data_IF_159982988386
#
_entry.id   IF_159982988386
#
_cell.length_a   1.000
_cell.length_b   1.000
_cell.length_c   1.000
_cell.angle_alpha   90.00
_cell.angle_beta   90.00
_cell.angle_gamma   90.00
#
_symmetry.space_group_name_H-M   'P 1'
#
loop_
_entity.id
_entity.type
_entity.pdbx_description
1 polymer ?
#
# COMPACT_ATOMS: atom_id res chain seq x y z
N UNK A 1 32.36 -40.66 -14.07
CA UNK A 1 32.23 -41.13 -12.74
C UNK A 1 30.63 -41.08 -12.26
N UNK A 2 29.92 -41.75 -13.09
CA UNK A 2 28.28 -41.90 -12.62
C UNK A 2 27.73 -42.81 -11.25
N UNK A 3 26.54 -42.82 -10.68
CA UNK A 3 25.83 -43.55 -10.23
C UNK A 3 25.68 -43.54 -8.59
N UNK A 4 24.62 -42.34 -8.28
CA UNK A 4 22.94 -43.23 -8.14
C UNK A 4 23.02 -44.83 -7.69
N UNK A 5 22.73 -44.61 -6.30
CA UNK A 5 21.23 -45.69 -5.80
C UNK A 5 21.68 -45.81 -4.04
N UNK A 6 20.01 -45.73 -3.58
CA UNK A 6 19.73 -46.31 -2.56
C UNK A 6 20.40 -47.57 -1.35
N UNK A 7 20.02 -47.55 -0.49
CA UNK A 7 19.15 -48.78 -0.32
C UNK A 7 18.25 -48.29 0.91
N UNK A 8 17.30 -49.17 0.63
CA UNK A 8 15.68 -49.44 1.31
C UNK A 8 16.07 -50.34 2.14
N UNK A 9 14.50 -50.56 3.65
CA UNK A 9 14.23 -51.78 3.64
C UNK A 9 14.92 -52.51 5.02
N UNK A 10 14.35 -52.65 6.04
CA UNK A 10 13.64 -53.01 6.97
C UNK A 10 13.55 -53.65 8.48
N UNK A 11 12.39 -53.03 9.16
CA UNK A 11 11.38 -53.61 9.74
C UNK A 11 11.80 -54.28 11.39
N UNK A 12 10.32 -53.64 11.74
CA UNK A 12 10.32 -54.41 13.01
C UNK A 12 10.67 -54.45 14.62
N UNK A 13 9.75 -53.83 15.35
CA UNK A 13 9.49 -53.76 16.85
C UNK A 13 10.17 -54.09 17.88
N UNK A 14 10.02 -52.80 19.09
CA UNK A 14 9.65 -53.61 20.47
C UNK A 14 9.14 -52.54 21.30
N UNK A 15 8.33 -52.09 21.78
CA UNK A 15 8.05 -51.43 23.23
C UNK A 15 8.61 -50.65 24.36
N UNK A 16 7.98 -49.76 24.86
CA UNK A 16 7.40 -49.40 25.77
C UNK A 16 8.59 -48.92 27.01
N UNK A 17 8.44 -47.52 27.29
CA UNK A 17 8.06 -46.97 28.64
C UNK A 17 9.11 -45.66 28.90
N UNK A 18 7.77 -44.21 29.39
CA UNK A 18 8.46 -43.31 29.88
C UNK A 18 7.94 -42.08 29.83
N UNK A 19 6.82 -42.22 30.30
CA UNK A 19 6.30 -40.88 31.35
C UNK A 19 6.08 -39.63 30.76
N UNK A 20 4.83 -38.72 31.26
CA UNK A 20 4.81 -37.63 31.75
C UNK A 20 5.37 -36.40 31.20
N UNK A 21 4.08 -35.42 30.39
CA UNK A 21 3.52 -34.05 31.29
C UNK A 21 2.38 -33.37 30.44
N UNK A 22 1.42 -33.48 31.05
CA UNK A 22 0.47 -32.70 31.35
C UNK A 22 -0.21 -31.28 30.42
N UNK A 23 -1.57 -31.39 30.15
CA UNK A 23 -2.16 -30.18 29.87
C UNK A 23 -3.70 -31.05 30.13
N UNK A 24 -4.60 -30.82 30.95
CA UNK A 24 -5.61 -30.96 31.58
C UNK A 24 -6.60 -30.50 30.79
N UNK A 25 -7.91 -31.68 30.38
CA UNK A 25 -9.22 -31.48 29.80
C UNK A 25 -9.71 -33.06 30.65
N UNK A 26 -10.46 -32.45 31.34
CA UNK A 26 -11.21 -33.35 32.63
C UNK A 26 -12.83 -34.13 31.40
N UNK A 27 -13.25 -34.86 31.47
CA UNK A 27 -14.14 -35.13 30.82
C UNK A 27 -15.31 -35.66 31.84
N UNK A 28 -16.23 -35.64 31.84
CA UNK A 28 -17.79 -36.57 32.24
C UNK A 28 -19.08 -35.83 32.14
N UNK A 29 -20.27 -35.73 31.25
CA UNK A 29 -21.18 -37.20 31.27
C UNK A 29 -22.54 -36.70 31.43
N UNK A 30 -23.00 -36.85 30.82
CA UNK A 30 -24.64 -37.12 30.84
C UNK A 30 -25.43 -36.00 30.11
N UNK A 31 -25.79 -36.43 28.96
CA UNK A 31 -27.32 -35.75 28.14
C UNK A 31 -28.14 -37.12 27.44
N UNK A 32 -28.78 -38.02 27.87
CA UNK A 32 -29.92 -38.13 26.57
C UNK A 32 -30.86 -38.68 27.37
N UNK A 33 -32.25 -38.79 26.92
CA UNK A 33 -33.40 -39.70 26.85
C UNK A 33 -34.62 -38.91 28.59
N UNK A 34 -35.51 -38.49 27.56
CA UNK A 34 -36.78 -39.19 28.20
C UNK A 34 -37.80 -40.17 27.18
N UNK A 35 -38.82 -40.57 27.12
CA UNK A 35 -39.89 -40.44 27.91
C UNK A 35 -40.43 -41.88 28.39
N UNK A 36 -41.59 -41.70 29.51
CA UNK A 36 -42.89 -43.24 29.44
C UNK A 36 -42.22 -44.15 30.52
N UNK A 37 -43.68 -44.20 31.38
CA UNK A 37 -44.22 -45.19 32.26
C UNK A 37 -44.03 -46.36 33.03
N UNK A 38 -44.21 -46.40 34.14
CA UNK A 38 -45.45 -47.29 34.67
C UNK A 38 -45.37 -47.27 36.35
N UNK A 39 -46.29 -47.19 36.67
CA UNK A 39 -47.07 -47.33 38.64
C UNK A 39 -46.48 -48.38 39.44
N UNK A 40 -47.16 -48.53 40.64
CA UNK A 40 -46.63 -47.89 41.65
C UNK A 40 -46.17 -49.01 43.22
N UNK A 41 -46.49 -48.44 44.17
CA UNK A 41 -46.33 -49.04 45.55
C UNK A 41 -44.97 -49.94 46.35
N UNK A 42 -45.19 -49.28 47.47
CA UNK A 42 -45.47 -48.61 49.25
C UNK A 42 -44.67 -48.00 49.43
N UNK A 43 -44.67 -46.70 49.99
CA UNK A 43 -43.92 -46.34 51.53
C UNK A 43 -43.90 -47.14 52.53
N UNK A 44 -42.65 -47.42 52.58
CA UNK A 44 -42.60 -47.92 54.18
C UNK A 44 -42.37 -46.34 54.92
N UNK A 45 -43.07 -45.91 55.88
CA UNK A 45 -42.93 -44.79 56.60
C UNK A 45 -41.69 -44.86 57.69
N UNK A 46 -40.87 -44.24 57.55
CA UNK A 46 -40.07 -43.75 58.40
C UNK A 46 -39.91 -42.26 58.32
N UNK A 47 -41.23 -41.76 59.53
CA UNK A 47 -41.00 -40.43 59.82
C UNK A 47 -39.74 -40.19 60.58
N UNK A 48 -38.87 -39.11 60.08
CA UNK A 48 -37.79 -37.86 60.30
C UNK A 48 -39.08 -37.45 61.27
N UNK A 49 -39.32 -37.08 62.43
CA UNK A 49 -39.77 -36.04 62.96
C UNK A 49 -38.98 -34.75 62.58
N UNK A 50 -39.74 -33.70 62.10
CA UNK A 50 -38.97 -32.40 62.27
C UNK A 50 -38.87 -32.03 63.62
N UNK A 51 -38.04 -31.90 64.05
CA UNK A 51 -37.83 -31.01 65.91
C UNK A 51 -37.84 -29.56 65.56
N UNK A 52 -39.31 -29.25 65.94
CA UNK A 52 -39.89 -28.00 66.39
C UNK A 52 -39.11 -27.44 67.33
N UNK A 53 -39.76 -25.95 67.24
CA UNK A 53 -38.78 -25.13 68.43
C UNK A 53 -39.21 -25.56 69.53
N UNK A 54 -40.44 -26.19 70.01
CA UNK A 54 -40.93 -26.97 71.61
C UNK A 54 -40.42 -27.97 71.89
N UNK A 55 -39.73 -28.30 70.88
CA UNK A 55 -38.83 -29.68 71.33
C UNK A 55 -37.41 -29.65 71.29
N UNK A 56 -37.13 -28.66 71.20
CA UNK A 56 -35.64 -27.79 71.98
C UNK A 56 -36.03 -27.24 73.20
N UNK A 57 -36.82 -26.88 73.12
CA UNK A 57 -37.34 -25.79 74.98
C UNK A 57 -37.85 -26.87 75.77
N UNK A 58 -38.45 -28.38 75.52
CA UNK A 58 -38.16 -29.39 76.19
C UNK A 58 -36.99 -29.97 76.59
N UNK A 59 -36.36 -30.01 75.93
CA UNK A 59 -34.71 -30.72 75.98
C UNK A 59 -33.95 -30.08 76.83
N UNK A 60 -34.14 -28.03 76.57
CA UNK A 60 -33.06 -27.59 77.38
C UNK A 60 -33.91 -27.63 79.09
N UNK A 61 -35.46 -27.65 79.21
CA UNK A 61 -35.81 -28.63 80.52
C UNK A 61 -35.52 -29.36 81.56
N UNK A 62 -34.91 -30.51 80.63
CA UNK A 62 -34.67 -31.68 81.49
C UNK A 62 -32.67 -31.82 81.83
N UNK A 63 -32.28 -31.22 81.64
CA UNK A 63 -30.67 -31.11 81.82
C UNK A 63 -30.00 -30.18 82.91
N UNK A 64 -30.97 -29.51 83.89
CA UNK A 64 -29.94 -28.62 84.83
C UNK A 64 -30.36 -28.95 85.75
N UNK A 65 -29.48 -29.13 87.20
CA UNK A 65 -29.67 -29.25 88.35
C UNK A 65 -30.58 -28.06 89.09
N UNK A 66 -31.31 -28.02 89.76
CA UNK A 66 -32.06 -27.64 90.72
C UNK A 66 -30.43 -26.71 91.71
N UNK A 67 -30.49 -25.05 91.22
CA UNK A 67 -29.74 -24.39 92.03
C UNK A 67 -29.72 -22.86 90.78
N UNK A 68 -29.87 -21.78 91.47
CA UNK A 68 -29.78 -20.28 90.46
C UNK A 68 -30.00 -20.52 89.18
N UNK A 69 -31.31 -21.37 88.33
CA UNK A 69 -31.66 -21.05 86.82
C UNK A 69 -32.41 -19.89 86.10
N UNK A 70 -32.72 -18.64 87.08
CA UNK A 70 -33.09 -17.58 86.33
C UNK A 70 -32.03 -16.40 86.05
N UNK A 71 -31.16 -16.21 86.60
CA UNK A 71 -30.65 -15.02 85.68
C UNK A 71 -29.29 -16.17 84.70
N UNK A 72 -29.15 -16.82 84.09
CA UNK A 72 -28.77 -18.11 83.19
C UNK A 72 -29.99 -18.02 82.35
N UNK A 73 -31.01 -18.24 82.89
CA UNK A 73 -32.51 -18.49 81.53
C UNK A 73 -32.73 -16.99 80.84
N UNK A 74 -32.42 -16.04 82.10
CA UNK A 74 -32.92 -14.72 81.72
C UNK A 74 -31.36 -13.70 80.49
N UNK A 75 -30.49 -14.58 80.44
CA UNK A 75 -29.11 -14.75 79.40
C UNK A 75 -29.58 -15.01 78.63
N UNK A 76 -30.13 -15.89 78.37
CA UNK A 76 -30.05 -17.24 77.38
C UNK A 76 -31.03 -16.69 76.25
N UNK A 77 -32.33 -16.33 76.86
CA UNK A 77 -33.29 -15.73 76.28
C UNK A 77 -33.41 -14.33 75.51
N UNK A 78 -32.73 -13.09 76.71
CA UNK A 78 -32.31 -12.00 76.06
C UNK A 78 -31.11 -12.53 74.73
N UNK A 79 -30.40 -13.22 74.78
CA UNK A 79 -29.48 -13.41 73.51
C UNK A 79 -30.22 -14.05 72.47
N UNK A 80 -31.01 -14.88 72.81
CA UNK A 80 -32.01 -15.42 71.58
C UNK A 80 -32.85 -14.21 70.83
N UNK A 81 -33.55 -13.66 71.55
CA UNK A 81 -34.06 -11.82 71.33
C UNK A 81 -33.06 -11.12 70.50
N UNK A 82 -32.10 -11.15 70.61
CA UNK A 82 -30.98 -10.37 69.86
C UNK A 82 -30.73 -10.92 68.93
N UNK A 83 -30.56 -12.21 69.08
CA UNK A 83 -30.34 -13.09 67.52
C UNK A 83 -31.34 -12.87 66.82
N UNK A 84 -32.58 -13.17 67.16
CA UNK A 84 -33.83 -13.02 66.15
C UNK A 84 -34.18 -11.19 65.62
N UNK A 85 -33.83 -10.89 66.68
CA UNK A 85 -34.36 -8.87 66.08
C UNK A 85 -32.76 -8.75 65.21
N UNK A 86 -31.49 -9.38 64.94
CA UNK A 86 -30.17 -9.09 64.14
C UNK A 86 -31.17 -9.87 62.65
N UNK A 87 -31.66 -11.33 63.29
CA UNK A 87 -31.72 -11.76 62.09
C UNK A 87 -32.87 -10.81 61.31
N UNK A 88 -34.01 -10.71 62.32
CA UNK A 88 -35.35 -9.82 61.58
C UNK A 88 -34.70 -8.66 60.51
N UNK A 89 -33.81 -8.11 60.94
CA UNK A 89 -33.39 -7.04 60.48
C UNK A 89 -32.03 -7.17 59.40
N UNK A 90 -31.47 -8.43 59.50
CA UNK A 90 -30.72 -8.95 58.42
C UNK A 90 -31.44 -9.19 56.40
N UNK A 91 -32.66 -10.17 57.00
CA UNK A 91 -33.38 -10.04 56.02
C UNK A 91 -33.88 -9.83 54.68
N UNK A 92 -34.28 -8.60 55.30
CA UNK A 92 -34.94 -7.62 54.26
C UNK A 92 -33.35 -6.82 53.17
N UNK A 93 -32.23 -6.82 54.35
CA UNK A 93 -31.52 -6.12 53.38
C UNK A 93 -30.65 -7.55 52.59
N UNK A 94 -30.76 -8.52 52.57
CA UNK A 94 -30.32 -9.68 51.81
C UNK A 94 -31.38 -9.71 50.85
N UNK A 95 -32.44 -9.10 51.39
CA UNK A 95 -33.80 -9.48 50.18
C UNK A 95 -33.05 -8.36 49.19
N UNK A 96 -32.66 -6.97 49.76
CA UNK A 96 -32.65 -5.91 48.69
C UNK A 96 -31.31 -5.87 47.85
N UNK A 97 -30.40 -6.62 48.51
CA UNK A 97 -29.08 -6.96 47.92
C UNK A 97 -29.09 -7.47 46.69
N UNK A 98 -30.34 -8.81 47.03
CA UNK A 98 -30.59 -9.86 45.72
C UNK A 98 -30.78 -9.12 44.94
N UNK A 99 -32.08 -8.17 45.27
CA UNK A 99 -32.94 -7.41 44.16
C UNK A 99 -32.32 -6.52 43.27
N UNK A 100 -30.98 -5.50 44.26
CA UNK A 100 -30.15 -5.41 43.03
C UNK A 100 -29.05 -6.26 42.35
N UNK A 101 -28.96 -7.21 42.88
CA UNK A 101 -27.71 -8.15 42.29
C UNK A 101 -28.79 -8.52 40.74
N UNK A 102 -29.97 -8.87 41.01
CA UNK A 102 -31.25 -9.17 39.47
C UNK A 102 -30.88 -8.19 38.90
N UNK A 103 -31.04 -6.21 39.30
CA UNK A 103 -31.09 -5.83 38.55
C UNK A 103 -30.53 -5.51 37.82
N UNK A 104 -28.60 -5.36 38.29
CA UNK A 104 -27.53 -5.66 37.50
C UNK A 104 -26.90 -6.53 36.86
N UNK A 105 -27.74 -7.59 37.34
CA UNK A 105 -27.48 -8.65 36.04
C UNK A 105 -28.34 -8.63 34.51
N UNK A 106 -30.19 -7.93 34.67
CA UNK A 106 -30.19 -7.58 33.62
C UNK A 106 -30.05 -6.56 32.84
N UNK A 107 -29.24 -5.30 33.80
CA UNK A 107 -28.70 -4.42 32.83
C UNK A 107 -27.25 -5.14 31.97
N UNK A 108 -26.47 -5.87 32.52
CA UNK A 108 -25.62 -6.61 31.81
C UNK A 108 -25.49 -7.52 30.98
N UNK A 109 -26.87 -8.48 30.70
CA UNK A 109 -27.35 -8.88 29.83
C UNK A 109 -27.71 -8.02 28.85
N UNK A 110 -28.38 -6.94 29.53
CA UNK A 110 -28.93 -6.09 27.98
C UNK A 110 -28.10 -5.64 26.93
N UNK A 111 -26.78 -5.42 27.79
CA UNK A 111 -25.63 -4.64 27.36
C UNK A 111 -24.92 -5.49 27.02
N UNK A 112 -24.52 -6.95 26.66
CA UNK A 112 -24.20 -8.13 26.16
C UNK A 112 -25.12 -8.47 24.94
N UNK A 113 -26.26 -7.81 25.14
CA UNK A 113 -27.26 -8.13 23.98
C UNK A 113 -26.46 -6.88 23.06
N UNK A 114 -26.55 -5.93 23.21
CA UNK A 114 -26.57 -4.44 22.76
C UNK A 114 -24.69 -4.53 21.73
N UNK A 115 -23.93 -5.36 22.54
CA UNK A 115 -22.65 -5.30 22.00
C UNK A 115 -22.42 -6.53 21.00
N UNK A 116 -23.14 -7.42 21.35
CA UNK A 116 -23.52 -8.74 20.32
C UNK A 116 -24.16 -7.99 18.85
N UNK A 117 -25.11 -6.99 18.95
CA UNK A 117 -25.96 -6.69 17.96
C UNK A 117 -24.63 -5.44 17.49
N UNK A 118 -24.24 -4.45 17.95
CA UNK A 118 -22.64 -3.78 17.34
C UNK A 118 -22.00 -4.39 16.58
N UNK A 119 -21.58 -5.38 17.26
CA UNK A 119 -20.16 -6.32 16.24
C UNK A 119 -20.95 -7.01 15.43
N UNK A 120 -22.09 -7.49 15.39
CA UNK A 120 -22.32 -8.07 13.78
C UNK A 120 -22.91 -6.89 13.09
N UNK A 121 -23.27 -5.32 13.55
CA UNK A 121 -22.84 -4.88 12.62
C UNK A 121 -21.85 -4.26 11.79
N UNK A 122 -20.56 -4.13 12.81
CA UNK A 122 -19.53 -3.54 12.68
C UNK A 122 -18.88 -4.66 11.51
N UNK A 123 -19.31 -6.12 11.51
CA UNK A 123 -18.56 -7.00 10.55
C UNK A 123 -19.46 -7.03 9.55
N UNK A 124 -20.59 -6.56 8.81
CA UNK A 124 -21.35 -6.29 8.21
C UNK A 124 -21.08 -4.92 7.19
N UNK A 125 -20.90 -3.86 7.97
CA UNK A 125 -20.34 -2.52 7.50
C UNK A 125 -18.43 -3.08 6.91
N UNK A 126 -17.93 -3.50 7.84
CA UNK A 126 -16.43 -4.17 7.22
C UNK A 126 -16.11 -4.90 5.97
N UNK A 127 -17.42 -6.06 5.87
CA UNK A 127 -17.56 -6.04 4.39
C UNK A 127 -17.73 -5.65 3.78
N UNK A 128 -19.11 -5.04 3.51
CA UNK A 128 -19.79 -3.79 2.22
C UNK A 128 -18.35 -3.01 2.29
N UNK A 129 -17.31 -2.21 3.12
CA UNK A 129 -15.97 -1.33 2.84
C UNK A 129 -15.20 -2.00 1.55
N UNK A 130 -14.74 -3.58 2.36
CA UNK A 130 -13.61 -4.04 1.06
C UNK A 130 -14.18 -5.00 -0.04
N UNK A 131 -15.91 -5.33 0.30
CA UNK A 131 -16.11 -4.94 -1.35
C UNK A 131 -16.34 -3.82 -2.33
N UNK A 132 -16.43 -2.88 -1.42
CA UNK A 132 -16.48 -1.56 -2.50
C UNK A 132 -14.57 -1.18 -2.85
N UNK A 133 -14.36 -1.22 -1.52
CA UNK A 133 -12.60 -1.51 -2.10
C UNK A 133 -11.89 -2.18 -3.27
N UNK A 134 -12.72 -3.73 -3.53
CA UNK A 134 -12.18 -4.36 -4.26
C UNK A 134 -12.67 -4.00 -5.55
N UNK A 135 -14.14 -3.74 -5.88
CA UNK A 135 -14.43 -3.03 -6.83
C UNK A 135 -13.76 -1.71 -7.47
N UNK A 136 -13.16 -1.09 -6.77
CA UNK A 136 -12.26 0.26 -7.02
C UNK A 136 -11.01 -0.30 -7.40
N UNK A 137 -10.20 -1.47 -6.84
CA UNK A 137 -9.32 -1.89 -6.91
C UNK A 137 -9.67 -2.61 -8.64
N UNK A 138 -10.37 -3.46 -8.60
CA UNK A 138 -10.99 -3.78 -10.31
C UNK A 138 -10.99 -2.54 -11.44
N UNK A 139 -11.04 -1.52 -10.73
CA UNK A 139 -11.47 -0.44 -12.07
C UNK A 139 -9.89 0.39 -12.45
N UNK A 140 -9.52 0.74 -11.08
CA UNK A 140 -7.97 0.68 -10.82
C UNK A 140 -7.30 0.26 -11.96
N UNK A 141 -7.10 -1.53 -11.85
CA UNK A 141 -6.25 -2.58 -12.46
C UNK A 141 -6.71 -2.37 -14.23
N UNK A 142 -7.84 -2.06 -14.13
CA UNK A 142 -8.48 -1.92 -15.67
C UNK A 142 -8.01 -0.79 -16.21
N UNK A 143 -8.17 0.26 -15.70
CA UNK A 143 -7.67 1.34 -16.07
C UNK A 143 -5.72 1.67 -16.01
N UNK A 144 -5.19 0.68 -15.24
CA UNK A 144 -3.62 0.62 -15.48
C UNK A 144 -3.25 -0.03 -16.62
N UNK A 145 -4.21 -1.20 -17.31
CA UNK A 145 -3.22 -1.87 -17.85
C UNK A 145 -4.05 -1.21 -19.54
N UNK A 146 -4.30 -0.08 -19.85
CA UNK A 146 -4.39 0.30 -21.08
C UNK A 146 -3.10 1.65 -21.24
N UNK A 147 -2.14 2.31 -20.41
CA UNK A 147 -1.18 2.94 -20.36
C UNK A 147 -0.19 2.73 -19.43
N UNK A 148 0.46 1.58 -19.19
CA UNK A 148 2.07 1.92 -18.68
C UNK A 148 3.54 1.38 -19.78
N UNK A 149 4.18 2.50 -19.39
CA UNK A 149 5.89 2.29 -19.53
C UNK A 149 6.20 1.13 -19.19
N UNK A 150 6.76 -0.03 -19.60
CA UNK A 150 7.69 -0.88 -19.20
C UNK A 150 8.46 -0.54 -17.81
N UNK A 151 9.07 0.42 -17.70
CA UNK A 151 9.66 0.92 -16.77
C UNK A 151 8.64 1.11 -15.54
N UNK A 152 7.75 1.11 -15.65
CA UNK A 152 6.79 1.62 -14.68
C UNK A 152 6.37 0.40 -13.81
N UNK A 153 5.86 -0.59 -14.71
CA UNK A 153 5.64 -1.95 -14.31
C UNK A 153 6.87 -2.66 -13.17
N UNK A 154 8.07 -2.68 -14.32
CA UNK A 154 9.20 -3.04 -13.15
C UNK A 154 9.52 -2.16 -11.62
N UNK A 155 9.53 -0.94 -11.63
CA UNK A 155 8.86 -0.37 -10.13
C UNK A 155 8.06 -0.68 -9.55
N UNK A 156 6.95 -0.77 -10.33
CA UNK A 156 5.60 -1.66 -9.20
C UNK A 156 6.29 -3.16 -8.65
N UNK A 157 6.89 -4.05 -9.57
CA UNK A 157 6.46 -5.44 -9.52
C UNK A 157 8.32 -5.21 -7.87
N UNK A 158 9.24 -3.80 -8.20
CA UNK A 158 9.77 -4.09 -7.32
C UNK A 158 9.20 -3.71 -5.85
N UNK A 159 7.98 -2.42 -5.86
CA UNK A 159 7.51 -2.45 -4.78
C UNK A 159 7.10 -3.32 -3.81
N UNK A 160 6.56 -4.56 -5.26
CA UNK A 160 5.56 -5.30 -4.47
C UNK A 160 6.36 -6.19 -3.94
N UNK A 161 7.33 -6.70 -4.46
CA UNK A 161 8.27 -7.50 -3.34
C UNK A 161 8.66 -7.31 -2.67
N UNK A 162 9.51 -5.82 -2.30
CA UNK A 162 9.62 -5.45 -1.02
C UNK A 162 8.40 -5.27 -0.42
N UNK A 163 7.28 -5.69 -0.35
CA UNK A 163 5.94 -5.15 0.64
C UNK A 163 5.83 -6.55 0.83
N UNK A 164 5.93 -7.32 0.13
CA UNK A 164 5.91 -8.99 0.47
C UNK A 164 6.91 -9.62 1.56
N UNK A 165 8.31 -9.01 1.50
CA UNK A 165 9.23 -8.73 2.08
C UNK A 165 8.97 -8.52 3.46
N UNK A 166 8.41 -7.18 3.59
CA UNK A 166 8.16 -6.62 4.91
C UNK A 166 7.01 -7.01 5.53
N UNK A 167 6.12 -7.62 5.08
CA UNK A 167 4.92 -8.44 5.44
C UNK A 167 5.09 -9.69 6.11
N UNK A 168 6.20 -10.72 5.61
CA UNK A 168 6.64 -12.13 6.08
C UNK A 168 7.85 -11.92 6.99
N UNK A 169 8.56 -10.53 7.28
CA UNK A 169 9.05 -9.99 8.51
C UNK A 169 8.03 -9.71 9.71
N UNK A 170 7.01 -9.05 9.56
CA UNK A 170 6.15 -8.32 10.01
C UNK A 170 5.62 -10.02 11.24
N UNK A 171 4.98 -10.96 10.16
CA UNK A 171 4.58 -11.67 10.28
C UNK A 171 5.19 -12.68 11.91
N UNK A 172 6.43 -12.83 11.43
CA UNK A 172 7.75 -13.29 12.15
C UNK A 172 7.96 -12.64 13.47
N UNK A 173 7.71 -11.14 13.37
CA UNK A 173 7.47 -10.37 14.47
C UNK A 173 6.55 -10.46 15.30
N UNK A 174 5.82 -11.10 14.63
CA UNK A 174 4.08 -11.11 15.72
C UNK A 174 4.17 -12.55 16.38
N UNK A 175 4.96 -13.55 15.22
CA UNK A 175 5.10 -14.84 16.25
C UNK A 175 6.05 -14.53 17.53
N UNK A 176 7.07 -14.33 17.23
CA UNK A 176 8.68 -13.95 18.07
C UNK A 176 7.48 -13.40 19.65
N UNK A 177 6.81 -11.80 19.21
CA UNK A 177 5.87 -11.46 20.10
C UNK A 177 4.97 -12.25 20.82
N UNK A 178 4.20 -12.63 20.26
CA UNK A 178 3.33 -13.65 21.24
C UNK A 178 4.08 -15.20 22.10
N UNK A 179 5.28 -15.92 21.65
CA UNK A 179 5.38 -16.58 22.02
C UNK A 179 6.45 -15.89 23.43
N UNK A 180 7.12 -14.45 23.11
CA UNK A 180 7.69 -13.85 24.03
C UNK A 180 6.77 -13.79 25.50
N UNK A 181 5.07 -13.32 25.14
CA UNK A 181 4.27 -12.84 25.89
C UNK A 181 3.62 -13.86 26.41
N UNK A 182 3.71 -15.27 26.28
CA UNK A 182 3.32 -16.51 26.26
C UNK A 182 4.27 -17.00 27.61
N UNK A 183 5.79 -16.86 27.34
CA UNK A 183 6.99 -17.14 28.14
C UNK A 183 6.95 -16.07 29.80
N UNK A 184 6.38 -14.95 29.52
CA UNK A 184 6.14 -13.94 30.45
C UNK A 184 4.59 -14.16 31.18
N UNK A 185 3.70 -14.67 30.80
CA UNK A 185 2.65 -15.31 31.11
C UNK A 185 2.89 -16.14 32.43
N UNK A 186 3.91 -17.37 31.63
CA UNK A 186 4.70 -18.26 32.51
C UNK A 186 5.19 -18.54 33.63
N UNK A 187 6.06 -17.16 33.36
CA UNK A 187 6.96 -16.47 34.19
C UNK A 187 5.97 -15.75 35.60
N UNK A 188 4.91 -15.30 34.95
CA UNK A 188 4.15 -14.30 35.98
C UNK A 188 3.35 -15.25 36.79
N UNK A 189 2.74 -16.31 36.39
CA UNK A 189 2.46 -17.57 37.57
C UNK A 189 3.86 -18.00 38.32
N UNK A 190 4.83 -18.38 37.68
CA UNK A 190 5.39 -19.15 38.77
C UNK A 190 6.15 -18.11 39.61
N UNK A 191 5.83 -16.46 39.55
CA UNK A 191 6.16 -15.57 40.57
C UNK A 191 4.80 -15.70 41.79
N UNK A 192 3.70 -15.55 40.75
CA UNK A 192 2.90 -15.77 41.62
C UNK A 192 2.39 -17.02 42.66
N UNK A 193 2.84 -18.16 42.19
CA UNK A 193 2.89 -19.14 43.05
C UNK A 193 3.94 -19.22 43.91
N UNK A 194 5.14 -18.30 43.92
CA UNK A 194 6.22 -18.00 44.91
C UNK A 194 5.90 -17.36 46.11
N UNK A 195 5.66 -16.17 45.71
CA UNK A 195 5.14 -15.57 46.62
C UNK A 195 3.87 -15.91 46.87
N UNK A 196 2.87 -16.79 47.34
CA UNK A 196 1.62 -17.29 48.03
C UNK A 196 2.45 -18.66 48.75
N UNK A 197 3.69 -18.87 48.46
CA UNK A 197 4.62 -19.81 49.23
C UNK A 197 5.04 -19.18 50.18
N UNK A 198 5.28 -17.86 49.51
CA UNK A 198 5.90 -16.62 50.93
C UNK A 198 5.37 -16.14 51.85
N UNK A 199 4.21 -16.14 51.15
CA UNK A 199 3.20 -15.81 52.33
C UNK A 199 2.45 -16.97 53.34
N UNK A 200 2.78 -17.86 52.91
CA UNK A 200 2.09 -18.82 53.66
C UNK A 200 3.19 -18.80 54.58
N UNK A 201 4.47 -19.24 54.06
CA UNK A 201 5.59 -19.58 55.02
C UNK A 201 5.87 -18.15 56.05
N UNK A 202 5.11 -16.60 56.03
CA UNK A 202 4.99 -15.51 56.25
C UNK A 202 4.19 -16.05 57.83
N UNK A 203 3.51 -16.35 57.48
CA UNK A 203 1.81 -16.20 58.46
C UNK A 203 2.49 -17.85 59.34
N UNK A 204 2.98 -19.24 59.06
CA UNK A 204 3.72 -19.64 59.75
C UNK A 204 4.59 -18.66 60.40
N UNK A 205 5.54 -17.94 60.07
CA UNK A 205 6.50 -17.25 60.59
C UNK A 205 6.18 -16.07 62.21
N UNK A 206 4.75 -15.62 61.84
CA UNK A 206 4.25 -14.64 62.20
C UNK A 206 3.31 -15.22 63.34
N UNK A 207 3.59 -16.63 63.39
CA UNK A 207 2.58 -17.40 64.79
C UNK A 207 3.89 -18.20 65.23
N UNK A 208 5.03 -17.93 64.95
CA UNK A 208 6.44 -18.46 65.74
C UNK A 208 6.77 -16.90 66.15
N UNK A 209 6.76 -15.99 65.96
CA UNK A 209 7.50 -14.31 65.83
C UNK A 209 6.96 -14.08 67.59
N UNK A 210 5.84 -13.95 67.81
CA UNK A 210 5.27 -14.07 69.23
C UNK A 210 6.05 -14.35 70.31
N UNK A 211 7.32 -14.75 69.77
CA UNK A 211 8.38 -15.45 71.40
C UNK A 211 9.91 -14.38 71.19
N UNK A 212 10.09 -13.57 70.40
CA UNK A 212 11.65 -12.79 70.68
C UNK A 212 11.33 -11.20 69.90
N UNK A 213 11.26 -10.54 71.09
CA UNK A 213 10.64 -8.64 70.46
C UNK A 213 11.66 -7.58 70.88
N UNK A 214 13.19 -7.82 71.09
CA UNK A 214 13.88 -7.32 72.01
C UNK A 214 15.56 -7.56 70.84
N UNK A 215 15.96 -8.58 70.45
CA UNK A 215 17.26 -8.64 69.37
C UNK A 215 16.81 -8.14 67.87
N UNK A 216 15.59 -8.16 67.70
CA UNK A 216 15.01 -7.80 66.20
C UNK A 216 15.32 -6.08 65.95
N UNK A 217 15.36 -5.49 66.83
CA UNK A 217 14.94 -3.94 66.85
C UNK A 217 16.36 -2.98 66.12
N UNK A 218 17.58 -3.41 66.84
CA UNK A 218 19.17 -3.08 66.10
C UNK A 218 18.95 -3.74 64.38
N UNK A 219 18.90 -5.16 64.39
CA UNK A 219 19.05 -5.86 63.02
C UNK A 219 17.75 -4.99 62.02
N UNK A 220 16.87 -4.82 62.89
CA UNK A 220 15.71 -3.41 61.46
C UNK A 220 16.51 -2.57 61.29
N UNK A 221 17.29 -1.58 62.33
CA UNK A 221 18.02 -0.82 62.15
C UNK A 221 18.67 -0.18 60.71
N UNK A 222 19.84 -1.47 61.47
CA UNK A 222 20.58 -1.71 60.46
C UNK A 222 20.50 -1.85 58.85
N UNK A 223 19.06 -2.82 59.14
CA UNK A 223 18.80 -2.93 57.67
C UNK A 223 17.89 -1.85 56.99
N UNK A 224 17.41 -1.24 57.67
CA UNK A 224 16.51 0.46 57.53
C UNK A 224 17.71 1.11 56.85
N UNK A 225 19.41 1.65 57.65
CA UNK A 225 20.42 2.03 57.14
C UNK A 225 20.50 1.32 55.76
N UNK A 226 20.63 0.02 55.34
CA UNK A 226 21.24 -0.51 54.51
C UNK A 226 20.67 -0.35 52.82
N UNK A 227 19.13 -0.39 53.57
CA UNK A 227 18.49 -0.09 52.38
C UNK A 227 18.43 1.27 51.38
N UNK A 228 18.41 2.44 52.62
CA UNK A 228 18.79 3.60 52.15
C UNK A 228 19.93 3.36 51.68
N UNK A 229 20.67 3.47 52.18
CA UNK A 229 22.57 3.29 51.07
C UNK A 229 21.93 2.42 49.95
N UNK A 230 21.20 1.53 49.45
CA UNK A 230 21.35 0.83 48.65
C UNK A 230 20.73 1.67 47.77
N UNK A 231 18.76 2.25 48.20
CA UNK A 231 18.87 3.35 47.26
C UNK A 231 19.55 4.41 47.14
N UNK A 232 20.18 5.26 47.58
CA UNK A 232 20.96 5.85 47.18
C UNK A 232 22.01 5.86 46.17
N UNK A 233 22.92 4.36 46.21
CA UNK A 233 23.39 4.13 45.06
C UNK A 233 22.73 3.89 43.74
N UNK A 234 21.76 2.83 44.13
CA UNK A 234 20.60 2.95 43.07
C UNK A 234 20.31 3.99 42.20
N UNK A 235 19.95 5.16 43.16
CA UNK A 235 19.86 6.50 42.33
C UNK A 235 20.79 7.25 41.80
N UNK A 236 21.82 7.08 42.09
CA UNK A 236 23.36 7.52 41.56
C UNK A 236 24.01 6.32 40.50
N UNK A 237 23.25 5.52 40.43
CA UNK A 237 23.72 4.65 38.81
C UNK A 237 22.83 4.69 38.39
N UNK A 238 21.67 4.83 38.43
CA UNK A 238 20.37 5.75 37.33
C UNK A 238 20.84 6.75 36.98
N UNK A 239 21.04 7.97 37.23
CA UNK A 239 21.57 9.19 37.18
C UNK A 239 22.69 8.97 36.47
N UNK A 240 23.64 8.17 36.62
CA UNK A 240 24.77 7.77 35.39
C UNK A 240 24.72 7.37 34.51
N UNK A 241 23.39 6.38 33.94
CA UNK A 241 23.02 5.63 32.91
C UNK A 241 22.23 6.59 32.34
N UNK A 242 21.76 6.80 32.50
CA UNK A 242 20.35 8.13 31.97
C UNK A 242 21.94 9.10 31.08
N UNK A 243 22.74 9.60 32.06
CA UNK A 243 23.51 10.51 31.67
C UNK A 243 24.51 9.94 30.45
N UNK A 244 24.89 8.38 30.36
CA UNK A 244 25.13 7.69 29.34
C UNK A 244 24.71 7.09 28.01
N UNK A 245 23.53 7.42 28.56
CA UNK A 245 22.29 6.83 27.69
C UNK A 245 21.91 7.72 26.36
N UNK A 246 21.78 9.09 27.46
CA UNK A 246 22.06 10.70 26.51
C UNK A 246 23.11 10.73 25.61
N UNK A 247 24.13 10.44 26.16
CA UNK A 247 25.46 10.36 25.48
C UNK A 247 25.39 9.34 24.22
N UNK A 248 24.55 8.28 24.47
CA UNK A 248 24.80 7.19 23.55
C UNK A 248 23.68 7.79 22.34
N UNK A 249 23.06 8.29 22.76
CA UNK A 249 21.75 8.90 21.90
C UNK A 249 22.38 10.00 20.99
N UNK A 250 23.05 11.04 21.56
CA UNK A 250 23.86 11.96 20.86
C UNK A 250 24.71 11.39 20.11
N UNK A 251 25.75 10.20 20.54
CA UNK A 251 26.47 9.67 19.29
C UNK A 251 25.93 9.37 18.44
N UNK A 252 24.86 8.23 18.37
CA UNK A 252 23.80 7.78 17.57
C UNK A 252 23.83 8.14 16.77
N UNK A 253 23.24 10.02 17.22
CA UNK A 253 22.36 10.71 16.13
C UNK A 253 23.47 11.17 15.42
N UNK A 254 25.03 11.24 15.56
CA UNK A 254 26.09 12.01 15.29
C UNK A 254 27.12 11.05 14.20
N UNK A 255 26.43 9.49 14.19
CA UNK A 255 27.91 8.59 13.91
C UNK A 255 28.88 8.49 14.69
N UNK A 256 29.46 7.65 15.20
CA UNK A 256 30.19 7.33 16.08
C UNK A 256 31.47 6.38 15.44
N UNK A 257 32.87 6.65 15.58
CA UNK A 257 33.71 5.81 15.16
C UNK A 257 34.76 6.17 16.34
N UNK A 258 35.86 5.15 16.46
CA UNK A 258 36.78 5.06 17.56
C UNK A 258 37.96 5.45 16.80
N UNK A 259 38.49 7.08 16.52
CA UNK A 259 39.84 6.71 16.13
C UNK A 259 41.15 6.64 16.56
N UNK A 260 41.14 5.93 17.73
CA UNK A 260 42.53 5.32 18.21
C UNK A 260 42.57 3.54 17.23
N UNK A 261 40.72 2.85 17.01
CA UNK A 261 40.88 1.89 16.57
C UNK A 261 40.84 1.57 14.93
N UNK A 262 39.25 3.25 14.28
CA UNK A 262 39.33 2.85 13.25
C UNK A 262 39.60 3.94 12.60
N UNK A 263 40.29 4.02 11.24
CA UNK A 263 40.41 4.86 10.33
C UNK A 263 39.67 5.36 8.89
N UNK A 264 39.04 6.42 8.83
CA UNK A 264 37.65 6.37 8.03
C UNK A 264 38.42 7.11 7.02
N UNK A 265 38.35 6.24 5.94
CA UNK A 265 39.28 6.37 4.23
C UNK A 265 37.73 7.30 3.37
N UNK A 266 38.36 7.69 2.20
CA UNK A 266 37.09 7.96 1.12
C UNK A 266 38.11 8.27 0.01
N UNK A 267 37.30 7.72 -1.05
CA UNK A 267 38.32 8.22 -2.11
C UNK A 267 38.71 9.44 -2.32
N UNK A 268 39.22 10.24 -3.08
CA UNK A 268 39.47 11.10 -2.56
C UNK A 268 39.05 12.27 -4.17
N UNK A 269 39.02 11.26 -5.01
CA UNK A 269 37.73 11.58 -6.24
C UNK A 269 36.24 10.76 -6.07
N UNK A 270 35.77 11.65 -4.81
CA UNK A 270 34.63 10.93 -5.41
C UNK A 270 33.35 11.45 -5.69
N UNK A 271 31.94 11.05 -5.44
CA UNK A 271 30.98 11.93 -5.87
C UNK A 271 30.69 13.04 -5.47
N UNK A 272 30.79 13.41 -4.16
CA UNK A 272 30.50 14.83 -3.34
C UNK A 272 31.50 15.76 -3.68
N UNK A 273 32.86 15.52 -3.81
CA UNK A 273 33.92 16.25 -4.76
C UNK A 273 34.12 16.85 -5.67
N UNK A 274 33.36 16.05 -6.31
CA UNK A 274 32.94 16.48 -7.54
C UNK A 274 32.06 17.25 -7.87
N UNK A 275 30.99 17.31 -7.09
CA UNK A 275 29.60 17.75 -6.81
C UNK A 275 29.96 18.85 -6.55
N UNK A 276 31.08 19.66 -5.40
CA UNK A 276 31.46 20.70 -4.72
C UNK A 276 32.36 21.03 -5.98
N UNK A 277 32.97 21.14 -6.63
CA UNK A 277 33.98 21.19 -7.41
C UNK A 277 33.00 21.51 -8.85
N UNK A 278 31.76 21.21 -9.05
CA UNK A 278 31.31 21.32 -10.43
C UNK A 278 30.13 22.87 -9.87
N UNK A 279 29.63 23.19 -8.80
CA UNK A 279 29.46 23.65 -8.30
C UNK A 279 30.24 25.30 -7.59
N UNK A 280 31.45 24.81 -7.81
CA UNK A 280 32.90 25.77 -7.05
C UNK A 280 32.34 26.57 -9.06
N UNK A 281 32.71 25.70 -9.79
CA UNK A 281 33.03 26.08 -11.24
C UNK A 281 31.47 26.88 -11.75
N UNK A 282 30.56 25.96 -11.41
CA UNK A 282 29.53 27.30 -12.46
C UNK A 282 28.94 28.32 -11.09
N UNK A 283 29.23 28.21 -9.85
CA UNK A 283 29.46 29.44 -9.20
C UNK A 283 29.91 30.60 -10.05
N UNK A 284 31.14 30.49 -10.17
CA UNK A 284 32.15 31.48 -10.84
C UNK A 284 32.15 31.73 -12.20
N UNK A 285 31.31 30.99 -13.05
CA UNK A 285 30.88 31.15 -14.57
C UNK A 285 29.88 32.08 -13.83
N UNK A 286 29.00 31.95 -13.02
CA UNK A 286 28.00 32.95 -12.67
C UNK A 286 28.15 33.74 -12.30
N UNK A 287 29.31 34.24 -11.79
CA UNK A 287 29.95 35.43 -11.51
C UNK A 287 30.62 36.49 -12.20
N UNK A 288 31.55 35.74 -13.21
CA UNK A 288 31.67 36.17 -14.16
C UNK A 288 30.80 36.81 -15.16
N UNK A 289 29.66 35.85 -15.64
CA UNK A 289 28.38 36.54 -16.43
C UNK A 289 27.71 37.53 -15.68
N UNK A 290 27.74 37.62 -14.72
CA UNK A 290 27.32 38.61 -13.52
C UNK A 290 28.00 39.92 -14.02
N UNK A 291 29.35 40.05 -13.84
CA UNK A 291 30.23 41.02 -14.37
C UNK A 291 30.05 41.25 -15.15
N UNK A 292 30.05 40.56 -16.84
CA UNK A 292 29.95 40.88 -17.88
C UNK A 292 28.66 41.54 -17.93
N UNK A 293 27.60 41.32 -17.50
CA UNK A 293 26.06 41.53 -17.92
C UNK A 293 26.17 43.36 -16.82
N UNK A 294 26.68 43.24 -15.86
CA UNK A 294 26.92 44.34 -14.96
C UNK A 294 28.05 45.15 -15.85
N UNK A 295 28.97 45.14 -16.25
CA UNK A 295 29.83 46.09 -17.49
C UNK A 295 28.93 46.28 -18.11
N UNK A 296 28.12 45.55 -18.99
CA UNK A 296 27.42 45.42 -20.06
C UNK A 296 26.46 46.67 -19.90
N UNK A 297 25.49 46.55 -18.86
CA UNK A 297 24.35 47.63 -18.31
C UNK A 297 25.13 48.92 -18.54
N UNK A 298 26.14 48.90 -17.39
CA UNK A 298 27.09 50.32 -17.14
C UNK A 298 27.65 51.03 -18.72
N UNK A 299 27.79 50.28 -19.82
CA UNK A 299 27.82 50.98 -21.14
C UNK A 299 26.64 51.29 -21.79
N UNK A 300 26.23 50.63 -21.48
CA UNK A 300 24.62 51.01 -22.14
C UNK A 300 23.91 52.42 -21.32
N UNK A 301 24.48 52.50 -20.12
CA UNK A 301 24.09 53.11 -19.28
C UNK A 301 24.83 54.55 -19.92
N UNK A 302 26.07 54.42 -19.74
CA UNK A 302 26.71 55.51 -20.16
C UNK A 302 26.68 56.14 -21.52
N UNK A 303 26.31 55.52 -22.50
CA UNK A 303 25.82 55.72 -24.25
C UNK A 303 24.96 54.84 -24.39
N UNK A 304 24.01 56.22 -24.61
CA UNK A 304 22.19 55.50 -24.55
C UNK A 304 22.48 55.00 -26.23
N UNK A 305 22.24 53.37 -26.07
CA UNK A 305 21.81 53.13 -27.87
C UNK A 305 22.43 51.44 -27.74
N UNK A 306 21.43 50.67 -27.61
CA UNK A 306 21.84 49.01 -27.98
C UNK A 306 22.24 49.15 -29.67
N UNK A 307 23.57 49.02 -29.78
CA UNK A 307 23.47 48.63 -31.29
C UNK A 307 23.72 47.12 -31.60
N UNK A 308 22.67 46.92 -32.90
CA UNK A 308 22.35 45.73 -32.92
C UNK A 308 23.60 44.51 -33.32
N UNK A 309 24.39 45.05 -33.37
CA UNK A 309 25.81 43.97 -34.05
C UNK A 309 25.72 43.13 -32.82
N UNK A 310 25.26 43.06 -31.47
CA UNK A 310 26.02 42.50 -30.37
C UNK A 310 25.54 41.30 -29.98
N UNK A 311 24.55 40.64 -31.49
CA UNK A 311 23.94 39.03 -31.20
C UNK A 311 25.16 37.58 -31.16
N UNK A 312 26.20 38.15 -31.36
CA UNK A 312 27.13 37.04 -31.32
C UNK A 312 27.66 36.60 -29.91
N UNK A 313 26.58 36.33 -29.44
CA UNK A 313 27.12 36.24 -27.68
C UNK A 313 26.83 34.36 -27.59
N UNK A 314 27.79 33.35 -27.04
CA UNK A 314 27.34 32.34 -27.15
C UNK A 314 26.97 31.76 -25.60
N UNK A 315 25.97 32.04 -25.60
CA UNK A 315 25.20 31.41 -24.39
C UNK A 315 24.98 29.94 -24.48
N UNK A 316 25.41 29.08 -23.98
CA UNK A 316 24.98 27.82 -23.89
C UNK A 316 23.13 27.60 -23.86
N UNK A 317 23.24 27.56 -25.21
CA UNK A 317 21.60 27.17 -25.56
C UNK A 317 21.10 26.38 -23.81
N UNK A 318 19.69 27.51 -23.27
CA UNK A 318 19.59 26.49 -22.10
C UNK A 318 18.76 25.13 -22.66
N UNK A 319 18.38 24.08 -21.31
CA UNK A 319 18.50 22.57 -21.95
C UNK A 319 16.83 23.28 -22.75
N UNK A 320 16.32 24.06 -22.37
CA UNK A 320 14.54 23.50 -22.89
C UNK A 320 15.17 24.64 -24.49
N UNK A 321 16.03 25.28 -24.99
CA UNK A 321 16.01 25.85 -26.28
C UNK A 321 17.06 24.60 -27.02
N UNK A 322 17.58 24.03 -26.74
CA UNK A 322 17.91 22.58 -26.89
C UNK A 322 17.03 21.41 -27.28
N UNK A 323 16.04 21.56 -26.11
CA UNK A 323 14.73 20.74 -26.27
C UNK A 323 14.27 21.23 -27.41
N UNK A 324 13.32 22.34 -27.63
CA UNK A 324 13.18 23.15 -28.73
C UNK A 324 14.00 23.16 -30.13
N UNK A 325 15.09 22.69 -30.27
CA UNK A 325 15.41 22.55 -31.57
C UNK A 325 15.28 21.46 -32.11
N UNK A 326 15.29 20.37 -31.29
CA UNK A 326 15.51 19.23 -31.31
C UNK A 326 13.99 19.03 -31.99
N UNK A 327 12.95 19.09 -31.56
CA UNK A 327 11.87 19.11 -31.90
C UNK A 327 11.11 19.67 -33.19
N UNK A 328 12.04 21.13 -33.23
CA UNK A 328 12.06 21.69 -34.50
C UNK A 328 12.67 21.03 -35.58
N UNK A 329 14.08 20.38 -35.21
CA UNK A 329 14.50 19.35 -36.29
C UNK A 329 13.58 18.47 -36.95
N UNK A 330 13.05 17.53 -35.79
CA UNK A 330 12.12 16.37 -35.95
C UNK A 330 11.27 16.60 -36.86
N UNK A 331 10.48 18.14 -36.40
CA UNK A 331 9.42 18.74 -37.06
C UNK A 331 9.69 18.90 -38.45
N UNK A 332 10.54 19.26 -38.52
CA UNK A 332 11.28 19.81 -40.05
C UNK A 332 11.68 17.87 -40.90
N UNK A 333 12.46 17.33 -40.66
CA UNK A 333 12.31 16.22 -40.68
C UNK A 333 11.38 15.12 -41.22
N UNK A 334 10.23 15.80 -40.60
CA UNK A 334 8.89 14.67 -40.26
C UNK A 334 8.35 15.35 -41.72
N UNK A 335 8.12 16.84 -41.79
CA UNK A 335 7.93 17.23 -43.37
C UNK A 335 8.50 16.72 -44.55
N UNK A 336 9.76 16.86 -44.24
CA UNK A 336 10.86 17.22 -45.79
C UNK A 336 10.40 15.43 -46.05
N UNK A 337 10.11 14.37 -44.96
CA UNK A 337 9.93 13.07 -45.26
C UNK A 337 8.34 13.15 -45.70
N UNK A 338 7.50 13.89 -45.40
CA UNK A 338 5.80 13.83 -45.62
C UNK A 338 5.77 14.14 -47.41
N UNK A 339 7.14 15.59 -47.68
CA UNK A 339 6.99 16.03 -49.27
C UNK A 339 7.44 15.24 -50.18
N UNK A 340 8.73 14.12 -49.34
CA UNK A 340 9.10 13.06 -50.59
C UNK A 340 8.32 11.64 -50.63
N UNK A 341 7.24 11.36 -49.54
CA UNK A 341 6.67 10.24 -50.02
C UNK A 341 5.11 10.94 -50.70
N UNK A 342 5.03 12.15 -50.77
CA UNK A 342 3.99 12.98 -51.46
C UNK A 342 4.82 12.94 -53.20
N UNK A 343 5.71 13.37 -53.13
CA UNK A 343 6.53 13.45 -54.77
C UNK A 343 6.14 12.15 -55.23
N UNK A 344 7.09 10.77 -54.42
CA UNK A 344 6.90 9.86 -55.00
C UNK A 344 5.44 9.04 -55.03
N UNK A 345 4.34 9.76 -54.66
CA UNK A 345 3.29 9.00 -54.75
C UNK A 345 2.59 10.04 -55.88
N UNK A 346 3.01 11.02 -56.02
CA UNK A 346 2.68 11.77 -57.75
C UNK A 346 3.11 11.52 -58.85
N UNK A 347 4.53 11.13 -58.68
CA UNK A 347 4.99 10.28 -59.38
C UNK A 347 4.84 9.02 -59.81
N UNK A 348 4.65 8.07 -59.22
CA UNK A 348 3.88 6.88 -59.40
C UNK A 348 2.49 6.70 -60.31
N UNK A 349 1.51 8.11 -59.71
CA UNK A 349 0.51 7.93 -59.93
C UNK A 349 0.65 8.74 -61.93
N UNK A 350 1.41 9.32 -61.63
CA UNK A 350 1.69 10.10 -63.17
C UNK A 350 2.35 9.02 -64.01
N UNK A 351 3.09 8.38 -63.90
CA UNK A 351 3.94 6.87 -64.37
C UNK A 351 2.97 6.16 -64.59
N UNK A 352 1.92 5.51 -63.90
CA UNK A 352 0.49 5.11 -64.36
C UNK A 352 -0.54 5.12 -65.67
N UNK A 353 -0.48 6.85 -65.04
CA UNK A 353 -1.55 7.40 -66.34
C UNK A 353 -0.50 7.43 -67.65
N UNK A 354 0.80 7.83 -67.65
CA UNK A 354 1.53 7.54 -68.68
C UNK A 354 1.18 6.31 -69.71
N UNK A 355 1.43 5.38 -68.88
CA UNK A 355 1.35 3.75 -69.42
C UNK A 355 0.11 3.16 -69.82
N UNK A 356 -1.17 4.07 -68.73
CA UNK A 356 -2.19 3.51 -69.37
C UNK A 356 -2.98 4.27 -70.46
N UNK A 357 -2.99 5.39 -70.36
CA UNK A 357 -3.52 6.49 -71.59
C UNK A 357 -2.41 7.06 -72.79
N UNK A 358 -1.19 6.98 -72.53
CA UNK A 358 -0.10 7.22 -73.42
C UNK A 358 -0.14 8.67 -73.17
N UNK A 359 -0.33 9.61 -72.33
CA UNK A 359 -0.10 10.96 -72.11
C UNK A 359 0.90 11.13 -70.79
N UNK A 360 2.10 11.44 -71.24
CA UNK A 360 2.72 12.17 -69.59
C UNK A 360 2.06 13.49 -68.99
N UNK A 361 1.50 13.71 -67.91
CA UNK A 361 1.01 14.87 -67.43
C UNK A 361 1.23 15.75 -66.86
N UNK A 362 2.07 17.11 -67.19
CA UNK A 362 3.08 17.84 -66.30
C UNK A 362 2.68 19.00 -66.08
N UNK A 363 2.96 19.36 -64.12
CA UNK A 363 2.14 20.43 -64.13
C UNK A 363 3.53 21.41 -64.14
N UNK A 364 2.52 22.48 -65.08
CA UNK A 364 3.88 23.74 -65.53
C UNK A 364 3.72 24.57 -64.23
N UNK A 365 2.98 25.86 -65.16
CA UNK A 365 2.42 27.24 -63.89
C UNK A 365 1.20 26.55 -63.22
N UNK A 366 0.84 27.66 -62.20
CA UNK A 366 -0.34 27.16 -61.07
C UNK A 366 -1.45 27.07 -62.47
N UNK A 367 -2.57 26.24 -62.12
CA UNK A 367 -3.17 25.69 -62.87
C UNK A 367 -3.46 25.35 -64.48
N UNK A 368 -1.87 25.21 -65.10
CA UNK A 368 -1.45 24.80 -66.42
C UNK A 368 -0.67 23.43 -66.15
N UNK A 369 -1.94 22.33 -67.10
CA UNK A 369 -1.29 20.90 -66.85
C UNK A 369 -0.91 20.74 -68.88
N UNK A 370 1.14 20.06 -68.81
CA UNK A 370 0.97 20.06 -70.21
C UNK A 370 0.91 18.29 -70.51
N UNK A 371 0.22 18.34 -71.28
CA UNK A 371 0.14 16.27 -72.05
C UNK A 371 0.96 16.34 -73.13
N UNK A 372 1.80 15.72 -73.22
CA UNK A 372 2.86 15.17 -74.01
C UNK A 372 2.73 13.57 -74.85
N UNK A 373 1.98 13.41 -75.39
CA UNK A 373 2.42 12.07 -76.16
C UNK A 373 3.12 11.09 -76.10
N UNK A 374 3.00 9.55 -75.78
CA UNK A 374 4.22 8.62 -76.14
C UNK A 374 4.49 9.00 -77.74
N UNK A 375 3.50 8.74 -78.27
CA UNK A 375 3.62 8.94 -79.83
C UNK A 375 4.00 10.14 -80.47
N UNK A 376 4.32 10.74 -79.68
CA UNK A 376 4.79 12.58 -80.39
C UNK A 376 5.97 12.56 -81.42
N UNK A 377 5.69 13.27 -82.39
CA UNK A 377 7.07 13.53 -83.39
C UNK A 377 8.14 14.20 -83.13
N UNK A 378 7.72 15.23 -82.58
CA UNK A 378 8.81 15.80 -81.89
C UNK A 378 8.95 16.21 -79.97
N UNK A 379 9.83 16.44 -79.47
CA UNK A 379 10.28 16.39 -78.49
C UNK A 379 8.91 18.23 -77.71
N UNK A 380 9.11 18.47 -78.86
CA UNK A 380 7.77 19.87 -78.45
C UNK A 380 7.01 19.88 -78.90
N UNK A 381 6.27 19.04 -79.26
CA UNK A 381 5.04 18.30 -79.40
C UNK A 381 4.20 18.30 -78.21
N UNK A 382 3.62 18.91 -77.54
CA UNK A 382 2.59 19.14 -76.25
C UNK A 382 1.53 20.35 -76.36
N UNK A 383 0.49 19.26 -75.84
CA UNK A 383 -1.19 19.82 -75.61
C UNK A 383 -0.73 20.38 -74.28
N UNK A 384 -1.46 21.82 -74.06
CA UNK A 384 -1.67 22.85 -72.69
C UNK A 384 -2.85 22.60 -72.62
N UNK A 385 -3.36 22.28 -70.91
CA UNK A 385 -4.96 22.82 -70.42
C UNK A 385 -4.94 23.26 -69.56
N UNK A 386 -5.89 24.00 -69.28
CA UNK A 386 -5.69 25.29 -68.14
C UNK A 386 -7.08 24.89 -67.69
N UNK A 387 -6.96 24.38 -66.08
CA UNK A 387 -8.58 24.65 -65.48
C UNK A 387 -8.69 25.97 -65.17
N UNK A 388 -10.07 25.97 -65.66
CA UNK A 388 -11.31 27.15 -65.97
C UNK A 388 -12.47 26.79 -64.45
N UNK A 389 -11.71 27.21 -63.53
CA UNK A 389 -12.66 27.22 -62.18
C UNK A 389 -11.95 26.86 -60.70
N UNK A 390 -12.18 26.88 -59.85
CA UNK A 390 -11.90 26.93 -58.30
C UNK A 390 -11.38 25.51 -58.60
N UNK A 391 -9.87 25.05 -57.55
CA UNK A 391 -9.27 23.97 -57.58
C UNK A 391 -10.41 22.63 -57.33
N UNK A 392 -10.58 21.69 -58.38
CA UNK A 392 -11.74 20.67 -58.38
C UNK A 392 -12.84 20.95 -59.30
N UNK A 393 -13.25 22.32 -59.60
CA UNK A 393 -14.32 22.12 -60.81
C UNK A 393 -14.37 21.27 -61.65
N UNK A 394 -13.50 20.15 -62.33
CA UNK A 394 -13.30 19.44 -63.19
C UNK A 394 -13.99 20.37 -64.77
N UNK A 395 -13.43 21.32 -65.08
CA UNK A 395 -13.67 22.21 -66.24
C UNK A 395 -11.97 22.30 -66.76
N UNK A 396 -11.84 21.74 -67.79
CA UNK A 396 -10.02 22.02 -68.26
C UNK A 396 -10.51 22.51 -69.70
N UNK A 397 -9.51 24.21 -70.20
CA UNK A 397 -9.83 24.42 -71.54
C UNK A 397 -8.43 24.41 -72.21
N UNK A 398 -8.23 24.29 -73.67
CA UNK A 398 -7.13 23.85 -74.69
C UNK A 398 -6.87 24.84 -74.86
N UNK A 399 -5.32 25.31 -74.42
CA UNK A 399 -4.25 26.32 -74.67
C UNK A 399 -3.80 26.75 -76.21
N UNK A 400 -4.06 27.18 -76.97
CA UNK A 400 -3.33 27.39 -78.30
C UNK A 400 -1.62 26.43 -77.94
N UNK A 401 -1.08 26.07 -78.41
CA UNK A 401 0.16 25.59 -79.01
C UNK A 401 0.81 25.16 -80.32
N UNK A 402 1.93 24.95 -80.80
CA UNK A 402 2.14 24.89 -82.24
C UNK A 402 1.41 23.63 -82.45
N UNK A 403 1.71 22.58 -81.98
CA UNK A 403 0.90 21.20 -81.96
C UNK A 403 -0.60 21.20 -82.33
N UNK A 404 -1.28 22.18 -81.31
CA UNK A 404 -2.99 22.08 -81.69
C UNK A 404 -3.04 22.71 -82.69
N UNK A 405 -2.31 23.70 -83.69
CA UNK A 405 -2.57 24.13 -84.42
C UNK A 405 -2.64 22.91 -86.16
N UNK A 406 -1.73 21.90 -85.69
CA UNK A 406 -2.21 20.90 -86.94
C UNK A 406 -3.40 20.18 -86.31
N UNK A 407 -3.88 19.58 -85.44
CA UNK A 407 -5.28 19.28 -84.94
C UNK A 407 -6.34 19.73 -84.95
N UNK A 408 -6.82 21.04 -85.32
CA UNK A 408 -7.62 22.18 -85.65
C UNK A 408 -8.66 21.22 -86.16
N UNK A 409 -9.07 20.42 -86.72
CA UNK A 409 -9.81 19.40 -87.32
C UNK A 409 -10.54 18.74 -86.17
N UNK A 410 -9.76 17.55 -85.65
CA UNK A 410 -9.54 17.00 -84.15
C UNK A 410 -10.36 17.75 -82.69
N UNK A 411 -9.88 19.13 -82.92
CA UNK A 411 -10.38 19.98 -81.73
C UNK A 411 -11.33 20.86 -82.46
N UNK A 412 -11.68 20.78 -83.15
CA UNK A 412 -13.25 21.07 -83.76
C UNK A 412 -14.15 20.13 -83.68
N UNK A 413 -14.16 18.98 -83.98
CA UNK A 413 -14.71 17.80 -83.59
C UNK A 413 -15.07 17.84 -82.48
N UNK A 414 -14.09 17.31 -81.92
CA UNK A 414 -14.10 16.80 -80.22
C UNK A 414 -14.36 17.53 -79.37
N UNK A 415 -13.55 18.93 -79.04
CA UNK A 415 -13.33 19.80 -77.93
C UNK A 415 -14.67 20.90 -78.32
N UNK A 416 -15.17 21.36 -79.84
CA UNK A 416 -16.33 22.21 -79.44
C UNK A 416 -17.30 21.61 -80.02
N UNK A 417 -17.53 20.47 -81.13
CA UNK A 417 -18.94 19.80 -81.16
C UNK A 417 -19.23 18.81 -79.72
N UNK A 418 -18.21 18.01 -79.72
CA UNK A 418 -18.86 16.95 -78.98
C UNK A 418 -18.63 17.03 -77.15
N UNK A 419 -17.71 18.38 -77.03
CA UNK A 419 -17.45 19.02 -75.70
C UNK A 419 -16.78 17.74 -75.09
N UNK A 420 -16.32 17.12 -75.24
CA UNK A 420 -15.60 15.71 -74.45
C UNK A 420 -14.11 15.77 -75.06
N UNK A 421 -13.25 16.01 -73.71
CA UNK A 421 -11.90 15.86 -73.80
C UNK A 421 -11.03 14.46 -73.50
N UNK A 422 -11.91 13.32 -73.10
CA UNK A 422 -11.25 12.16 -73.02
C UNK A 422 -11.55 11.75 -74.81
N UNK A 423 -12.57 11.99 -75.48
CA UNK A 423 -12.69 11.67 -76.90
C UNK A 423 -12.20 12.21 -77.36
N UNK A 424 -11.59 13.48 -77.24
CA UNK A 424 -10.22 14.05 -78.36
C UNK A 424 -8.79 13.52 -78.17
N UNK A 425 -8.56 13.43 -76.63
CA UNK A 425 -7.39 12.52 -76.53
C UNK A 425 -7.44 11.10 -77.26
N UNK A 426 -8.58 10.62 -77.31
CA UNK A 426 -8.25 9.39 -77.49
C UNK A 426 -8.04 9.43 -79.39
N UNK A 427 -8.71 10.16 -80.03
CA UNK A 427 -8.89 10.24 -81.12
C UNK A 427 -7.11 11.22 -81.65
N UNK A 428 -6.45 12.16 -81.00
CA UNK A 428 -5.41 12.42 -80.96
C UNK A 428 -4.51 10.96 -81.25
N UNK A 429 -4.72 10.18 -79.94
CA UNK A 429 -3.60 9.34 -79.38
C UNK A 429 -3.71 7.53 -80.63
N UNK A 430 -5.12 8.02 -81.63
CA UNK A 430 -5.06 6.98 -82.83
C UNK A 430 -4.57 7.68 -84.08
N UNK A 431 -4.75 8.93 -84.10
CA UNK A 431 -4.20 9.98 -85.37
C UNK A 431 -2.42 9.72 -85.11
N UNK A 432 -2.16 10.16 -83.77
CA UNK A 432 -0.70 10.13 -83.68
C UNK A 432 0.07 8.49 -83.95
N UNK A 433 -0.41 7.60 -83.00
CA UNK A 433 0.14 6.28 -83.47
C UNK A 433 -0.42 5.31 -84.71
N UNK A 434 -1.53 6.11 -85.70
CA UNK A 434 -1.70 5.88 -87.25
C UNK A 434 -0.27 6.30 -87.67
N UNK A 435 0.36 7.45 -87.52
CA UNK A 435 1.27 8.21 -88.37
C UNK A 435 2.38 7.96 -87.97
N UNK A 436 2.70 7.32 -86.63
CA UNK A 436 4.07 6.38 -86.60
C UNK A 436 3.74 5.07 -87.20
N UNK A 437 2.94 4.37 -87.09
CA UNK A 437 3.20 3.30 -87.42
C UNK A 437 2.49 3.29 -89.44
N UNK A 438 2.40 3.86 -90.29
CA UNK A 438 2.44 3.87 -91.75
C UNK A 438 3.96 4.58 -91.90
N UNK A 439 4.58 3.09 -92.34
CA UNK A 439 5.83 3.01 -92.85
C UNK A 439 5.96 3.43 -94.41
#
# INVERSE_FOLDING_TARGET
>A
MIMDYSPSDMHIHLTSLGGCFHGCFWELFMAHCLPHNIVPFPRTAQRQREITFQDIENAVLCVLPRAAPSCLFLSVSFSIRSVEKARAELLPEIAQMRAKAQEEQKKRENQDSLVRRMQKRVLLLTKERDGMRAILESYDSELATSEYSPQLMFRVKEAEDMLQKVQAHNTEMETQLSKAQEEAGTFKLQVQMMTAELEALKEQQVSNAEKNTLATAEEVSSLRQKIEELEAERQRLEEQNNILEMRLERHNLQGDYDPVKTKVIHLQMNPTSIAKQQHAEEVEQLRLECQLLRDRIRKIEAGGGVTKDDTTLIIPPSQEILDLRKQMESAELKNQRLKEVFQKKIQEFRTACYVLTGYQIDITVENQYRLTSVYAEHMEDSLLFKSTGPVGSGSMQLLETDFSRTLTGLVDLHLFHQKSIPVFLSAVTIELFSRQTVT
#
